data_IF_594606509662
#
_entry.id   IF_594606509662
#
_cell.length_a   1.000
_cell.length_b   1.000
_cell.length_c   1.000
_cell.angle_alpha   90.00
_cell.angle_beta   90.00
_cell.angle_gamma   90.00
#
_symmetry.space_group_name_H-M   'P 1'
#
loop_
_entity.id
_entity.type
_entity.pdbx_description
1 polymer ?
#
# COMPACT_ATOMS: atom_id res chain seq x y z
N UNK A 1 -7.96 -46.01 -12.44
CA UNK A 1 -8.39 -46.57 -11.38
C UNK A 1 -8.65 -44.74 -10.84
N UNK A 2 -9.57 -44.17 -10.38
CA UNK A 2 -10.31 -43.12 -9.89
C UNK A 2 -9.29 -42.15 -9.18
N UNK A 3 -9.63 -41.08 -9.46
CA UNK A 3 -9.36 -39.38 -8.27
C UNK A 3 -9.38 -38.33 -8.76
N UNK A 4 -10.40 -38.27 -10.28
CA UNK A 4 -11.15 -36.64 -8.79
C UNK A 4 -9.88 -35.49 -8.98
N UNK A 5 -10.55 -34.25 -10.24
CA UNK A 5 -10.38 -33.10 -10.22
C UNK A 5 -10.48 -32.20 -9.26
N UNK A 6 -9.91 -32.13 -8.62
CA UNK A 6 -9.67 -30.68 -6.99
C UNK A 6 -9.38 -29.56 -7.60
N UNK A 7 -9.83 -29.11 -8.89
CA UNK A 7 -9.68 -27.60 -9.13
C UNK A 7 -10.34 -26.95 -8.42
N UNK A 8 -9.77 -26.72 -7.12
CA UNK A 8 -10.12 -25.88 -6.03
C UNK A 8 -10.27 -24.28 -6.66
N UNK A 9 -11.23 -24.43 -7.15
CA UNK A 9 -11.32 -22.55 -7.61
C UNK A 9 -11.27 -21.89 -6.35
N UNK A 10 -9.99 -21.22 -5.44
CA UNK A 10 -10.42 -19.96 -4.44
C UNK A 10 -11.70 -19.15 -4.47
N UNK A 11 -12.97 -19.40 -4.12
CA UNK A 11 -14.15 -18.35 -4.15
C UNK A 11 -13.36 -17.85 -2.81
N UNK A 12 -12.83 -16.90 -2.90
CA UNK A 12 -13.17 -15.73 -1.81
C UNK A 12 -14.01 -15.07 -1.48
N UNK A 13 -14.77 -15.98 -0.41
CA UNK A 13 -15.87 -15.39 0.46
C UNK A 13 -15.15 -14.63 1.11
N UNK A 14 -15.11 -13.09 0.97
CA UNK A 14 -15.34 -12.16 2.06
C UNK A 14 -16.47 -12.04 2.60
N UNK A 15 -16.43 -13.00 4.10
CA UNK A 15 -16.73 -12.84 5.18
C UNK A 15 -16.00 -12.17 6.29
N UNK A 16 -16.16 -10.92 6.43
CA UNK A 16 -15.66 -9.75 7.52
C UNK A 16 -16.19 -10.00 8.43
N UNK A 17 -16.57 -10.60 9.02
CA UNK A 17 -17.85 -10.45 10.55
C UNK A 17 -16.98 -10.03 11.58
N UNK A 18 -17.32 -8.45 11.72
CA UNK A 18 -16.21 -7.28 12.37
C UNK A 18 -16.70 -8.51 14.14
N UNK A 19 -15.62 -8.91 14.92
CA UNK A 19 -15.61 -9.10 16.49
C UNK A 19 -15.88 -8.32 17.10
N UNK A 20 -16.97 -8.25 18.03
CA UNK A 20 -16.68 -7.54 19.54
C UNK A 20 -17.59 -8.35 20.39
N UNK A 21 -17.57 -8.22 21.89
CA UNK A 21 -17.94 -9.44 22.15
C UNK A 21 -18.87 -9.55 22.86
N UNK A 22 -19.78 -10.71 23.20
CA UNK A 22 -20.60 -11.23 23.58
C UNK A 22 -20.82 -10.96 25.02
N UNK A 23 -21.45 -9.83 25.84
CA UNK A 23 -22.72 -9.62 26.48
C UNK A 23 -23.95 -10.49 26.36
N UNK A 24 -23.59 -11.77 27.60
CA UNK A 24 -24.75 -12.59 27.97
C UNK A 24 -25.64 -11.72 28.10
N UNK A 25 -27.25 -12.05 27.57
CA UNK A 25 -28.40 -12.26 28.58
C UNK A 25 -29.84 -12.14 27.48
N UNK A 26 -30.60 -12.87 27.57
CA UNK A 26 -32.38 -12.55 26.96
C UNK A 26 -32.08 -13.55 25.59
N UNK A 27 -32.69 -14.27 25.33
CA UNK A 27 -33.30 -15.05 23.95
C UNK A 27 -34.37 -14.59 23.44
N UNK A 28 -33.85 -14.25 21.95
CA UNK A 28 -34.45 -13.12 21.14
C UNK A 28 -34.24 -14.30 19.78
N UNK A 29 -35.54 -14.91 19.40
CA UNK A 29 -36.03 -15.83 18.60
C UNK A 29 -35.07 -15.01 17.54
N UNK A 30 -34.00 -16.10 16.54
CA UNK A 30 -33.50 -16.16 15.18
C UNK A 30 -34.46 -15.30 14.52
N UNK A 31 -33.75 -13.98 14.11
CA UNK A 31 -34.64 -13.35 12.54
C UNK A 31 -33.95 -14.33 11.76
N UNK A 32 -35.13 -14.38 10.64
CA UNK A 32 -34.66 -15.59 9.50
C UNK A 32 -33.33 -14.89 8.55
N UNK A 33 -32.26 -15.03 8.29
CA UNK A 33 -31.37 -14.73 7.04
C UNK A 33 -31.93 -14.23 5.98
N UNK A 34 -32.47 -13.08 5.85
CA UNK A 34 -32.34 -12.09 4.93
C UNK A 34 -31.88 -12.85 3.80
N UNK A 35 -32.57 -13.00 2.30
CA UNK A 35 -31.80 -13.35 1.49
C UNK A 35 -31.40 -12.61 0.74
N UNK A 36 -30.11 -12.53 0.24
CA UNK A 36 -29.28 -12.03 -0.48
C UNK A 36 -30.44 -10.34 -1.73
N UNK A 37 -30.72 -9.32 -1.24
CA UNK A 37 -31.12 -8.00 -2.16
C UNK A 37 -30.86 -8.33 -3.68
N UNK A 38 -31.93 -8.79 -4.18
CA UNK A 38 -32.02 -9.03 -5.59
C UNK A 38 -32.13 -7.82 -6.32
N UNK A 39 -30.30 -8.44 -7.47
CA UNK A 39 -30.08 -7.13 -8.24
C UNK A 39 -30.99 -6.43 -8.85
N UNK A 40 -31.12 -5.20 -9.10
CA UNK A 40 -32.11 -4.51 -9.76
C UNK A 40 -32.22 -5.08 -11.49
N UNK A 41 -33.17 -5.21 -11.84
CA UNK A 41 -33.63 -6.11 -12.64
C UNK A 41 -33.49 -4.42 -14.56
N UNK A 42 -32.48 -4.77 -15.45
CA UNK A 42 -32.27 -4.05 -16.13
C UNK A 42 -33.11 -4.45 -17.43
N UNK A 43 -33.93 -3.52 -17.91
CA UNK A 43 -34.88 -3.56 -18.90
C UNK A 43 -34.58 -4.29 -20.74
N UNK A 44 -33.04 -4.46 -20.52
CA UNK A 44 -32.27 -4.58 -21.72
C UNK A 44 -32.15 -6.09 -21.72
N UNK A 45 -32.40 -6.66 -20.72
CA UNK A 45 -32.29 -8.40 -20.44
C UNK A 45 -33.46 -9.19 -20.25
N UNK A 46 -33.95 -10.26 -20.75
CA UNK A 46 -35.22 -10.94 -20.76
C UNK A 46 -35.88 -11.29 -19.50
N UNK A 47 -34.24 -12.35 -19.07
CA UNK A 47 -34.37 -13.20 -18.42
C UNK A 47 -32.83 -12.41 -17.27
N UNK A 48 -33.17 -12.95 -15.68
CA UNK A 48 -32.10 -12.92 -15.06
C UNK A 48 -31.04 -13.68 -14.79
N UNK A 49 -31.19 -14.71 -15.91
CA UNK A 49 -30.11 -15.58 -16.70
C UNK A 49 -29.15 -15.20 -17.84
N UNK A 50 -29.58 -14.02 -18.37
CA UNK A 50 -28.90 -13.58 -19.48
C UNK A 50 -28.75 -12.11 -19.25
N UNK A 51 -29.22 -11.55 -18.09
CA UNK A 51 -28.58 -10.39 -16.95
C UNK A 51 -27.12 -10.95 -16.79
N UNK A 52 -27.19 -12.15 -15.40
CA UNK A 52 -25.93 -12.78 -14.85
C UNK A 52 -25.04 -12.80 -15.71
N UNK A 53 -25.09 -13.67 -16.75
CA UNK A 53 -24.22 -14.07 -17.77
C UNK A 53 -23.62 -12.76 -18.66
N UNK A 54 -24.18 -11.76 -18.78
CA UNK A 54 -23.76 -10.76 -19.50
C UNK A 54 -22.64 -10.01 -18.14
N UNK A 55 -23.11 -10.06 -17.16
CA UNK A 55 -22.70 -9.17 -15.96
C UNK A 55 -20.74 -10.23 -15.62
N UNK A 56 -21.56 -11.26 -15.58
CA UNK A 56 -19.87 -12.47 -15.40
C UNK A 56 -19.10 -11.88 -16.59
N UNK A 57 -19.57 -11.79 -17.79
CA UNK A 57 -18.86 -11.28 -19.11
C UNK A 57 -18.01 -9.90 -19.14
N UNK A 58 -18.60 -9.42 -18.53
CA UNK A 58 -18.13 -7.96 -18.62
C UNK A 58 -17.31 -7.81 -17.76
N UNK A 59 -17.68 -8.08 -16.12
CA UNK A 59 -16.55 -8.64 -15.64
C UNK A 59 -15.38 -8.78 -15.45
N UNK A 60 -14.98 -10.32 -16.34
CA UNK A 60 -13.95 -10.67 -16.65
C UNK A 60 -13.19 -9.50 -17.93
N UNK A 61 -14.26 -9.27 -18.77
CA UNK A 61 -14.05 -8.42 -19.44
C UNK A 61 -12.77 -7.22 -19.24
N UNK A 62 -13.30 -6.88 -18.21
CA UNK A 62 -13.34 -5.45 -17.44
C UNK A 62 -11.51 -6.23 -16.27
N UNK A 63 -11.49 -7.38 -16.18
CA UNK A 63 -10.49 -7.69 -15.82
C UNK A 63 -9.51 -7.88 -16.57
N UNK A 64 -9.67 -8.43 -17.95
CA UNK A 64 -8.53 -8.34 -19.11
C UNK A 64 -8.19 -7.34 -19.34
N UNK A 65 -9.06 -6.25 -19.51
CA UNK A 65 -8.85 -4.74 -19.66
C UNK A 65 -8.05 -3.91 -18.70
N UNK A 66 -7.77 -4.46 -17.59
CA UNK A 66 -6.84 -4.08 -16.22
C UNK A 66 -6.19 -4.41 -16.89
N UNK A 67 -5.44 -6.18 -16.54
CA UNK A 67 -4.26 -6.63 -17.16
C UNK A 67 -3.44 -5.90 -18.48
N UNK A 68 -4.51 -5.67 -19.20
CA UNK A 68 -3.70 -5.05 -20.57
C UNK A 68 -3.24 -3.96 -20.33
N UNK A 69 -3.94 -3.31 -19.63
CA UNK A 69 -3.39 -1.31 -19.19
C UNK A 69 -2.31 -2.03 -18.47
N UNK A 70 -2.24 -2.81 -17.65
CA UNK A 70 -0.66 -2.68 -16.71
C UNK A 70 0.13 -3.50 -17.26
N UNK A 71 0.26 -4.10 -18.64
CA UNK A 71 1.21 -4.71 -19.70
C UNK A 71 1.37 -3.54 -20.35
N UNK A 72 0.45 -2.82 -20.64
CA UNK A 72 0.98 -1.38 -22.09
C UNK A 72 1.76 -0.49 -21.38
N UNK A 73 1.64 -0.32 -19.90
CA UNK A 73 2.54 0.63 -19.40
C UNK A 73 3.91 0.20 -18.90
N UNK A 74 4.10 -1.46 -19.31
CA UNK A 74 5.42 -1.72 -19.62
C UNK A 74 5.59 -1.51 -21.09
N UNK A 75 5.25 -1.54 -21.61
CA UNK A 75 5.50 -1.44 -23.46
C UNK A 75 4.82 -2.46 -24.24
N UNK A 76 4.22 -3.67 -23.27
CA UNK A 76 3.73 -4.57 -24.36
C UNK A 76 2.17 -4.33 -24.71
N UNK A 77 1.85 -4.07 -25.67
CA UNK A 77 0.71 -4.05 -26.57
C UNK A 77 -0.03 -5.55 -27.23
N UNK A 78 -0.95 -6.30 -26.48
CA UNK A 78 -1.64 -7.03 -27.07
C UNK A 78 -2.34 -6.76 -28.57
N UNK A 79 -2.88 -7.71 -29.05
CA UNK A 79 -3.88 -7.59 -29.69
C UNK A 79 -5.41 -8.42 -29.52
N UNK A 80 -5.95 -6.79 -29.04
CA UNK A 80 -7.36 -7.36 -28.50
C UNK A 80 -7.94 -8.01 -29.28
N UNK A 81 -8.22 -7.90 -30.75
CA UNK A 81 -8.89 -8.53 -31.74
C UNK A 81 -9.03 -10.08 -31.44
N UNK A 82 -7.51 -10.38 -31.07
CA UNK A 82 -6.55 -12.09 -31.41
C UNK A 82 -7.48 -12.42 -30.17
N UNK A 83 -7.34 -12.11 -28.73
CA UNK A 83 -7.34 -12.06 -27.18
C UNK A 83 -9.87 -12.22 -27.20
N UNK A 84 -10.19 -11.62 -27.69
CA UNK A 84 -11.53 -11.97 -28.34
C UNK A 84 -11.44 -13.50 -28.89
N UNK A 85 -10.76 -13.27 -29.95
CA UNK A 85 -11.18 -14.32 -31.03
C UNK A 85 -10.80 -15.79 -29.84
N UNK A 86 -9.53 -15.96 -29.36
CA UNK A 86 -9.27 -16.90 -28.20
C UNK A 86 -9.93 -17.09 -27.28
N UNK A 87 -10.81 -16.42 -26.53
CA UNK A 87 -11.65 -16.67 -25.56
C UNK A 87 -13.21 -17.15 -26.76
N UNK A 88 -13.69 -16.58 -27.85
CA UNK A 88 -14.28 -17.63 -28.50
C UNK A 88 -14.18 -18.57 -29.27
N UNK A 89 -12.84 -18.85 -30.03
CA UNK A 89 -12.27 -20.16 -30.22
C UNK A 89 -12.78 -21.41 -28.43
N UNK A 90 -11.75 -20.97 -27.66
CA UNK A 90 -11.53 -21.83 -26.37
C UNK A 90 -13.39 -22.41 -25.95
N UNK A 91 -14.24 -21.18 -25.79
CA UNK A 91 -15.47 -21.17 -25.63
C UNK A 91 -16.55 -22.43 -26.13
N UNK A 92 -16.18 -22.57 -27.64
CA UNK A 92 -16.88 -23.10 -28.59
C UNK A 92 -15.97 -24.72 -29.15
N UNK A 93 -14.86 -24.96 -27.76
CA UNK A 93 -13.84 -26.10 -28.30
C UNK A 93 -13.40 -26.10 -29.78
N UNK A 94 -13.52 -24.66 -30.14
CA UNK A 94 -12.34 -24.92 -31.62
C UNK A 94 -11.02 -23.87 -31.52
N UNK A 95 -10.86 -23.96 -30.50
CA UNK A 95 -8.98 -23.25 -30.02
C UNK A 95 -8.17 -23.49 -31.11
N UNK A 96 -7.10 -22.64 -31.94
CA UNK A 96 -6.23 -22.90 -32.55
C UNK A 96 -4.93 -23.64 -31.66
N UNK A 97 -4.69 -23.44 -30.52
CA UNK A 97 -3.84 -23.49 -30.05
C UNK A 97 -4.66 -25.18 -28.53
N UNK A 98 -3.80 -25.93 -28.49
CA UNK A 98 -4.12 -26.74 -27.53
C UNK A 98 -3.56 -26.43 -26.18
N UNK A 99 -4.10 -26.92 -25.17
CA UNK A 99 -3.97 -26.77 -23.92
C UNK A 99 -2.51 -26.85 -23.58
N UNK A 100 -1.58 -27.45 -23.73
CA UNK A 100 -0.03 -27.68 -24.00
C UNK A 100 0.60 -25.91 -24.49
N UNK A 101 0.38 -26.22 -25.55
CA UNK A 101 1.00 -24.80 -26.43
C UNK A 101 -0.01 -23.70 -25.91
N UNK A 102 -1.18 -23.35 -24.83
CA UNK A 102 -1.70 -22.49 -24.53
C UNK A 102 -0.62 -22.22 -23.21
N UNK A 103 -0.31 -22.83 -22.51
CA UNK A 103 0.28 -23.16 -21.32
C UNK A 103 2.00 -22.37 -21.58
N UNK A 104 2.65 -23.28 -22.46
CA UNK A 104 3.89 -23.24 -22.80
C UNK A 104 4.14 -21.57 -23.51
N UNK A 105 2.83 -20.78 -24.59
CA UNK A 105 2.63 -19.63 -24.81
C UNK A 105 2.65 -18.51 -23.19
N UNK A 106 2.39 -18.77 -22.54
CA UNK A 106 1.64 -17.80 -21.26
C UNK A 106 2.79 -18.11 -20.77
N UNK A 107 3.84 -19.20 -20.29
CA UNK A 107 5.10 -19.59 -19.45
C UNK A 107 5.94 -18.23 -20.48
N UNK A 108 6.19 -18.40 -21.51
CA UNK A 108 6.76 -17.63 -22.62
C UNK A 108 6.96 -15.85 -22.59
N UNK A 109 5.27 -15.66 -22.27
CA UNK A 109 4.55 -14.20 -22.26
C UNK A 109 4.91 -13.56 -20.58
N UNK A 110 4.76 -14.56 -19.51
CA UNK A 110 4.66 -14.13 -18.27
C UNK A 110 6.39 -13.71 -18.07
N UNK A 111 7.20 -14.70 -18.51
CA UNK A 111 8.97 -14.16 -18.76
C UNK A 111 9.03 -12.63 -19.60
N UNK A 112 8.70 -12.68 -20.75
CA UNK A 112 8.69 -11.19 -21.24
C UNK A 112 7.90 -10.43 -20.51
N UNK A 113 7.12 -10.42 -19.65
CA UNK A 113 6.49 -9.55 -18.65
C UNK A 113 7.66 -9.30 -18.02
N UNK A 114 7.78 -10.02 -17.34
CA UNK A 114 8.97 -9.92 -15.92
C UNK A 114 10.41 -9.06 -16.72
N UNK A 115 10.45 -9.61 -18.13
CA UNK A 115 11.85 -8.70 -18.30
C UNK A 115 11.64 -6.94 -18.05
N UNK A 116 10.55 -7.19 -19.12
CA UNK A 116 10.19 -5.69 -19.94
C UNK A 116 9.44 -4.82 -18.04
N UNK A 117 9.16 -5.51 -17.30
CA UNK A 117 9.17 -4.73 -15.73
C UNK A 117 10.53 -4.44 -15.30
N UNK A 118 11.39 -5.27 -15.61
CA UNK A 118 13.16 -5.23 -15.01
C UNK A 118 13.46 -4.02 -15.74
N UNK A 119 13.36 -3.95 -16.77
CA UNK A 119 13.88 -2.75 -17.63
C UNK A 119 13.43 -1.88 -17.00
N UNK A 120 11.95 -1.54 -17.39
CA UNK A 120 11.34 -0.40 -17.09
C UNK A 120 11.62 0.24 -15.36
N UNK A 121 11.74 -0.99 -14.91
CA UNK A 121 12.05 -0.23 -13.27
C UNK A 121 13.48 0.17 -12.84
N UNK A 122 14.56 -0.25 -14.37
CA UNK A 122 15.81 0.05 -14.16
C UNK A 122 16.04 1.48 -14.86
N UNK A 123 15.10 1.78 -16.16
CA UNK A 123 15.20 3.09 -16.60
C UNK A 123 14.05 3.79 -15.69
N UNK A 124 13.39 4.21 -15.05
CA UNK A 124 13.16 4.81 -14.19
C UNK A 124 13.86 5.62 -12.60
N UNK A 125 14.48 4.01 -12.63
CA UNK A 125 15.38 4.19 -11.34
C UNK A 125 16.87 5.50 -12.31
N UNK A 126 17.24 5.23 -13.35
CA UNK A 126 17.67 6.00 -13.52
C UNK A 126 17.70 7.56 -14.06
N UNK A 127 15.83 7.57 -14.55
CA UNK A 127 15.30 8.74 -15.26
C UNK A 127 15.36 9.59 -13.74
N UNK A 128 14.91 8.68 -12.80
CA UNK A 128 14.74 9.59 -10.92
C UNK A 128 15.66 10.29 -10.21
N UNK A 129 16.85 8.95 -10.34
CA UNK A 129 18.66 9.76 -9.83
C UNK A 129 18.53 11.18 -10.59
N UNK A 130 18.55 11.05 -11.68
CA UNK A 130 18.95 12.42 -12.60
C UNK A 130 18.17 13.74 -12.40
N UNK A 131 16.73 13.35 -12.22
CA UNK A 131 16.14 14.15 -12.10
C UNK A 131 16.01 14.47 -10.42
N UNK A 132 15.87 13.49 -9.47
CA UNK A 132 16.03 13.32 -8.23
C UNK A 132 17.40 14.43 -7.62
N UNK A 133 18.52 14.73 -8.72
CA UNK A 133 19.83 14.79 -8.09
C UNK A 133 20.00 16.40 -8.83
N UNK A 134 19.37 16.79 -9.93
CA UNK A 134 18.87 18.00 -10.66
C UNK A 134 18.10 18.62 -9.97
N UNK A 135 16.72 18.20 -9.06
CA UNK A 135 16.32 19.05 -7.96
C UNK A 135 16.85 19.64 -6.85
N UNK A 136 17.38 18.39 -6.24
CA UNK A 136 18.54 18.97 -5.56
C UNK A 136 19.37 19.62 -5.24
N UNK A 137 20.27 19.73 -6.80
CA UNK A 137 21.32 20.93 -6.96
C UNK A 137 20.35 22.10 -6.96
N UNK A 138 19.00 22.64 -7.23
CA UNK A 138 18.94 23.66 -7.69
C UNK A 138 17.98 24.14 -5.81
N UNK A 139 16.95 23.08 -5.47
CA UNK A 139 17.10 23.37 -4.08
C UNK A 139 18.14 23.82 -3.00
N UNK A 140 19.70 23.34 -3.00
CA UNK A 140 20.51 23.60 -2.40
C UNK A 140 20.65 25.11 -3.13
N UNK A 141 20.65 25.89 -3.72
CA UNK A 141 20.87 27.66 -4.12
C UNK A 141 19.73 28.38 -3.75
N UNK A 142 18.83 27.70 -3.35
CA UNK A 142 17.72 28.55 -2.35
C UNK A 142 18.33 29.22 -1.31
N UNK A 143 17.43 30.32 -1.00
CA UNK A 143 17.78 30.81 0.92
C UNK A 143 17.91 29.91 2.06
N UNK A 144 18.50 29.71 2.64
CA UNK A 144 18.78 28.86 4.30
C UNK A 144 18.61 27.77 4.05
N UNK A 145 19.09 27.02 3.02
CA UNK A 145 19.27 25.66 2.97
C UNK A 145 20.67 25.18 2.69
N UNK A 146 20.48 24.32 3.84
CA UNK A 146 21.88 23.45 4.18
C UNK A 146 21.65 21.98 3.56
N UNK A 147 23.31 21.94 3.71
CA UNK A 147 23.47 20.86 2.70
C UNK A 147 24.50 19.54 3.94
N UNK A 148 24.00 18.55 4.09
CA UNK A 148 24.62 17.74 5.01
C UNK A 148 25.62 16.59 4.40
N UNK A 149 26.92 16.46 5.04
CA UNK A 149 27.93 14.88 4.58
C UNK A 149 26.96 13.52 4.20
N UNK A 150 25.73 13.24 4.24
CA UNK A 150 25.28 12.16 3.93
C UNK A 150 24.43 12.42 2.27
N UNK A 151 24.20 13.99 2.29
CA UNK A 151 23.46 14.56 0.82
C UNK A 151 22.11 14.93 1.24
N UNK A 152 21.59 14.71 2.59
CA UNK A 152 20.46 15.32 3.25
C UNK A 152 20.45 16.69 2.64
N UNK A 153 19.80 17.34 2.18
CA UNK A 153 19.29 18.79 2.24
C UNK A 153 18.34 19.29 3.18
N UNK A 154 18.13 20.83 3.45
CA UNK A 154 17.11 20.57 4.62
C UNK A 154 17.30 22.65 4.63
N UNK A 155 15.44 23.22 4.83
CA UNK A 155 15.67 24.63 5.16
C UNK A 155 14.84 24.64 6.66
N UNK A 156 15.39 24.97 7.36
CA UNK A 156 14.27 25.21 8.61
C UNK A 156 13.77 26.47 8.46
N UNK A 157 12.00 26.26 8.08
CA UNK A 157 11.20 27.52 8.27
C UNK A 157 11.07 28.24 9.79
N UNK A 158 11.28 27.11 10.80
CA UNK A 158 10.97 27.89 12.22
C UNK A 158 12.10 27.00 12.85
N UNK A 159 12.83 27.31 13.71
CA UNK A 159 13.73 26.47 14.49
C UNK A 159 12.98 26.01 15.83
N UNK A 160 11.68 26.34 16.04
CA UNK A 160 11.44 25.64 17.81
C UNK A 160 11.81 26.06 18.66
N UNK A 161 11.79 25.50 19.81
CA UNK A 161 12.22 26.02 20.91
C UNK A 161 12.74 24.43 22.07
N UNK A 162 13.56 24.71 22.82
CA UNK A 162 13.95 23.28 24.01
C UNK A 162 14.94 22.66 23.32
N UNK A 163 14.82 21.02 23.62
CA UNK A 163 15.93 20.07 23.37
C UNK A 163 15.93 19.85 22.03
N UNK A 164 16.91 19.30 21.16
CA UNK A 164 16.70 19.04 20.04
C UNK A 164 17.08 16.81 20.27
N UNK A 165 15.60 16.54 19.16
CA UNK A 165 15.30 14.96 19.19
C UNK A 165 16.82 14.52 19.49
N UNK A 166 16.53 13.03 20.39
CA UNK A 166 17.68 11.98 19.77
C UNK A 166 17.35 10.77 19.76
N UNK A 167 18.36 9.76 19.08
CA UNK A 167 17.81 8.95 18.64
C UNK A 167 16.52 8.15 19.09
N UNK A 168 16.65 7.92 20.21
CA UNK A 168 16.37 7.19 21.32
C UNK A 168 14.72 7.64 21.52
N UNK A 169 14.49 8.56 21.23
CA UNK A 169 13.60 9.39 21.65
C UNK A 169 11.88 9.76 20.16
N UNK A 170 11.10 9.40 21.28
CA UNK A 170 9.84 9.35 20.63
C UNK A 170 8.99 10.97 19.88
N UNK A 171 8.83 10.76 18.91
CA UNK A 171 8.66 12.25 18.40
C UNK A 171 7.46 12.01 17.96
N UNK A 172 6.73 13.59 18.07
CA UNK A 172 5.04 13.78 17.13
C UNK A 172 5.18 14.69 16.07
N UNK A 173 4.85 14.57 15.28
CA UNK A 173 4.74 15.50 13.80
C UNK A 173 3.61 15.20 13.18
N UNK A 174 3.41 16.30 12.54
CA UNK A 174 2.67 16.75 11.28
C UNK A 174 3.70 16.61 9.97
N UNK A 175 2.99 16.02 8.71
CA UNK A 175 3.96 16.19 7.78
C UNK A 175 3.19 15.99 6.84
N UNK A 176 3.46 16.34 5.55
CA UNK A 176 3.58 16.07 4.15
C UNK A 176 4.66 15.25 3.09
N UNK A 177 4.47 14.90 2.44
CA UNK A 177 5.42 13.86 1.46
C UNK A 177 5.21 13.73 0.34
N UNK A 178 5.81 14.59 -0.97
CA UNK A 178 6.04 14.48 -1.70
C UNK A 178 6.88 14.04 -2.75
N UNK A 179 6.84 13.48 -3.93
CA UNK A 179 7.72 13.21 -4.96
C UNK A 179 8.49 15.00 -5.58
N UNK A 180 9.15 14.89 -5.81
CA UNK A 180 9.79 16.40 -7.00
C UNK A 180 9.04 16.83 -7.54
N UNK A 181 7.65 15.92 -8.30
CA UNK A 181 6.88 16.67 -9.23
C UNK A 181 5.62 17.06 -8.41
N UNK A 182 5.77 17.12 -7.08
CA UNK A 182 4.51 17.24 -6.21
C UNK A 182 3.61 16.13 -6.21
N UNK A 183 3.65 15.16 -6.74
CA UNK A 183 2.75 14.44 -6.37
C UNK A 183 2.39 14.04 -4.76
N UNK A 184 1.65 13.51 -4.07
CA UNK A 184 1.67 13.61 -2.61
C UNK A 184 1.90 12.38 -2.29
N UNK A 185 2.19 11.15 -2.07
CA UNK A 185 2.05 9.95 -1.54
C UNK A 185 1.63 9.49 -0.21
N UNK A 186 1.96 10.91 1.25
CA UNK A 186 1.60 11.28 2.29
C UNK A 186 1.30 11.77 2.96
N UNK A 187 0.55 12.02 3.55
CA UNK A 187 -0.09 13.07 4.38
C UNK A 187 -0.77 13.18 5.42
N UNK A 188 0.06 13.87 6.79
CA UNK A 188 -1.05 13.35 8.50
C UNK A 188 -2.03 14.23 8.56
N UNK A 189 -1.91 15.39 7.74
CA UNK A 189 -3.19 16.03 7.97
C UNK A 189 -4.18 15.95 7.45
N UNK A 190 -4.58 15.20 6.17
CA UNK A 190 -5.25 14.86 5.75
C UNK A 190 -6.17 13.39 6.64
N UNK A 191 -5.29 12.71 7.07
CA UNK A 191 -5.56 12.01 8.78
C UNK A 191 -6.37 12.47 9.49
N UNK A 192 -6.38 13.59 9.87
CA UNK A 192 -6.49 14.55 10.84
C UNK A 192 -5.63 14.22 12.11
N UNK A 193 -4.97 13.42 12.37
CA UNK A 193 -3.96 13.03 13.22
C UNK A 193 -2.53 13.45 12.97
N UNK A 194 -1.96 13.42 14.25
CA UNK A 194 -0.32 13.33 13.79
C UNK A 194 0.15 11.98 13.84
N UNK A 195 1.64 11.91 13.46
CA UNK A 195 2.08 10.59 13.26
C UNK A 195 3.12 10.81 14.73
N UNK A 196 3.39 9.68 15.47
CA UNK A 196 4.35 9.67 16.70
C UNK A 196 5.00 8.23 16.59
N UNK A 197 6.73 8.42 16.47
CA UNK A 197 7.39 7.23 16.29
C UNK A 197 8.85 7.62 17.06
N UNK A 198 9.52 6.58 17.13
CA UNK A 198 10.66 6.52 17.58
C UNK A 198 11.80 7.19 16.43
N UNK A 199 12.83 8.19 17.03
CA UNK A 199 13.52 8.99 15.30
C UNK A 199 14.50 8.03 14.90
N UNK A 200 14.55 6.60 15.81
CA UNK A 200 16.11 5.37 14.95
C UNK A 200 14.89 4.61 14.37
N UNK A 201 13.47 4.52 14.48
CA UNK A 201 12.78 3.66 13.87
C UNK A 201 11.93 3.94 12.03
N UNK A 202 12.88 5.25 11.59
CA UNK A 202 12.10 5.74 10.00
C UNK A 202 13.33 5.75 9.08
N UNK A 203 13.15 6.39 7.96
CA UNK A 203 14.00 6.74 7.06
C UNK A 203 15.23 7.04 7.85
N UNK A 204 16.42 6.95 7.48
CA UNK A 204 17.58 8.02 7.41
C UNK A 204 17.62 9.09 7.88
N UNK A 205 16.95 9.25 6.81
CA UNK A 205 17.06 11.29 6.44
C UNK A 205 16.17 11.78 7.27
N UNK A 206 15.03 11.69 7.78
CA UNK A 206 14.37 11.59 9.20
C UNK A 206 14.94 11.73 10.14
N UNK A 207 15.67 10.25 10.58
CA UNK A 207 16.37 10.43 11.88
C UNK A 207 17.34 11.63 11.89
N UNK A 208 18.66 11.68 10.64
CA UNK A 208 18.99 13.21 10.67
C UNK A 208 18.51 14.71 10.35
N UNK A 209 17.36 14.38 9.80
CA UNK A 209 17.09 15.91 9.59
C UNK A 209 16.23 16.49 10.50
N UNK A 210 15.69 15.60 11.43
CA UNK A 210 14.49 16.55 12.60
C UNK A 210 15.68 16.44 13.32
N UNK A 211 16.80 16.30 14.17
CA UNK A 211 17.83 16.39 14.78
C UNK A 211 17.86 18.47 14.40
N UNK A 212 17.69 18.91 13.62
CA UNK A 212 18.30 20.15 13.00
C UNK A 212 17.28 21.08 13.49
N UNK A 213 15.92 20.49 14.49
CA UNK A 213 14.40 21.69 14.49
C UNK A 213 14.54 20.88 16.12
N UNK A 214 13.80 22.19 16.72
CA UNK A 214 13.38 21.65 17.85
C UNK A 214 11.98 21.50 18.14
N UNK A 215 11.23 21.06 19.43
CA UNK A 215 9.97 21.37 19.16
C UNK A 215 9.18 22.53 18.76
N UNK A 216 7.99 22.91 18.56
CA UNK A 216 7.29 23.20 17.49
C UNK A 216 7.84 23.95 16.18
N UNK A 217 8.89 23.67 16.14
CA UNK A 217 9.80 24.03 14.81
C UNK A 217 8.82 23.51 13.38
N UNK A 218 9.33 24.03 12.43
CA UNK A 218 8.87 23.52 10.80
C UNK A 218 10.19 23.48 10.19
N UNK A 219 10.31 22.08 9.49
CA UNK A 219 11.81 22.01 8.12
C UNK A 219 10.87 21.30 7.03
N UNK A 220 11.61 21.54 6.33
CA UNK A 220 11.19 21.58 4.39
C UNK A 220 12.90 20.50 4.76
N UNK A 221 12.48 18.95 4.02
CA UNK A 221 14.04 18.18 4.07
C UNK A 221 13.62 17.31 3.23
N UNK A 222 14.52 17.60 2.17
CA UNK A 222 14.73 16.98 0.29
C UNK A 222 15.92 15.77 0.70
N UNK A 223 15.15 14.64 0.59
CA UNK A 223 15.95 13.47 1.01
C UNK A 223 16.45 12.55 -0.43
N UNK A 224 17.93 12.39 -0.53
CA UNK A 224 17.96 11.57 -1.93
C UNK A 224 17.66 10.34 -1.23
N UNK A 225 17.67 9.33 -2.25
CA UNK A 225 16.75 8.19 -2.14
C UNK A 225 17.90 7.21 -1.31
N UNK A 226 18.70 7.24 -1.49
CA UNK A 226 19.97 6.68 -0.27
C UNK A 226 19.21 6.86 1.10
N UNK A 227 19.30 7.65 1.83
CA UNK A 227 18.71 8.20 2.93
C UNK A 227 17.14 7.83 3.08
N UNK A 228 16.24 7.28 2.12
CA UNK A 228 15.03 7.22 1.91
C UNK A 228 14.84 5.64 1.52
N UNK A 229 13.94 4.94 0.23
CA UNK A 229 13.51 3.68 -0.43
C UNK A 229 14.68 3.02 -0.88
N UNK A 230 15.52 3.84 -1.63
CA UNK A 230 16.40 3.62 -2.33
C UNK A 230 16.13 3.13 -4.09
N UNK A 231 16.62 1.75 -4.50
CA UNK A 231 16.55 1.73 -5.77
C UNK A 231 15.60 0.82 -6.12
N UNK A 232 15.03 0.17 -4.87
CA UNK A 232 13.73 -0.61 -5.44
C UNK A 232 12.71 0.12 -5.35
N UNK A 233 12.41 1.41 -4.34
CA UNK A 233 11.37 2.06 -3.41
C UNK A 233 10.35 0.99 -3.34
N UNK A 234 9.41 1.46 -2.91
CA UNK A 234 8.24 1.14 -1.86
C UNK A 234 6.33 1.32 -3.19
N UNK A 235 5.36 1.03 -2.71
CA UNK A 235 4.38 0.91 -3.53
C UNK A 235 3.70 2.48 -3.18
N UNK A 236 3.44 2.94 -4.32
CA UNK A 236 3.96 4.93 -4.01
C UNK A 236 4.74 5.49 -4.47
N UNK A 237 5.78 5.10 -4.51
CA UNK A 237 7.11 5.68 -4.34
C UNK A 237 8.34 5.17 -5.23
N UNK A 238 8.49 5.44 -6.54
CA UNK A 238 8.90 5.03 -7.50
C UNK A 238 10.74 4.80 -7.34
N UNK A 239 11.54 3.93 -7.74
CA UNK A 239 12.46 3.31 -7.51
C UNK A 239 13.34 5.05 -7.94
N UNK A 240 14.74 4.89 -6.65
CA UNK A 240 15.54 5.91 -6.83
C UNK A 240 14.93 7.89 -6.54
N UNK A 241 13.58 7.42 -5.90
CA UNK A 241 12.89 8.69 -5.55
C UNK A 241 13.76 9.73 -4.81
N UNK A 242 14.15 11.05 -5.05
CA UNK A 242 14.43 11.88 -4.27
C UNK A 242 12.72 12.27 -3.27
N UNK A 243 12.79 12.43 -1.74
CA UNK A 243 11.52 12.85 -1.41
C UNK A 243 11.63 14.10 -0.92
N UNK A 244 10.61 15.00 -0.89
CA UNK A 244 10.34 15.92 -0.40
C UNK A 244 9.50 16.08 1.10
N UNK A 245 9.61 16.26 2.29
CA UNK A 245 9.00 16.38 3.37
C UNK A 245 8.74 17.83 3.64
N UNK A 246 7.58 18.33 3.82
CA UNK A 246 7.56 19.64 5.17
C UNK A 246 7.08 18.58 6.16
N UNK A 247 7.83 19.17 7.09
CA UNK A 247 7.61 18.47 8.73
C UNK A 247 7.50 19.76 9.66
N UNK A 248 6.28 19.41 10.55
CA UNK A 248 6.05 20.31 11.74
C UNK A 248 6.47 19.31 13.06
N UNK A 249 7.29 19.59 13.79
CA UNK A 249 7.67 18.55 14.89
C UNK A 249 6.92 19.24 16.01
N UNK A 250 6.24 18.55 16.61
CA UNK A 250 4.59 19.31 17.82
C UNK A 250 5.21 18.91 18.80
N UNK A 251 5.81 17.11 19.17
CA UNK A 251 6.57 16.99 20.13
C UNK A 251 7.93 16.15 20.41
N UNK A 252 8.61 16.22 21.52
CA UNK A 252 9.31 15.25 21.92
C UNK A 252 9.36 14.40 22.92
N UNK A 253 9.40 13.69 23.11
CA UNK A 253 8.84 12.47 24.22
C UNK A 253 10.35 11.58 24.25
N UNK A 254 10.95 11.38 25.59
CA UNK A 254 12.32 10.77 25.78
C UNK A 254 12.31 9.52 25.94
N UNK A 255 12.76 8.81 25.66
CA UNK A 255 13.01 6.95 25.95
C UNK A 255 12.04 6.57 26.89
N UNK A 256 12.54 6.75 28.04
CA UNK A 256 12.11 6.36 29.98
C UNK A 256 10.77 7.00 29.97
N UNK A 257 9.85 8.20 29.11
CA UNK A 257 8.82 8.31 29.22
C UNK A 257 7.73 7.83 28.56
N UNK A 258 8.23 7.08 27.23
CA UNK A 258 7.23 6.87 26.45
C UNK A 258 7.09 5.21 26.74
N UNK A 259 8.31 4.36 26.87
CA UNK A 259 7.43 3.08 27.60
C UNK A 259 6.67 2.86 28.86
N UNK A 260 7.09 3.86 29.78
CA UNK A 260 5.62 3.88 30.93
C UNK A 260 4.67 4.06 30.50
N UNK A 261 4.39 5.09 29.35
CA UNK A 261 3.15 4.98 28.79
C UNK A 261 2.21 3.76 27.45
N UNK A 262 3.37 3.22 26.93
CA UNK A 262 2.94 2.54 26.26
C UNK A 262 2.30 0.83 27.16
N UNK A 263 3.07 0.97 28.23
CA UNK A 263 3.21 0.12 29.65
C UNK A 263 1.46 -0.05 30.26
N UNK A 264 1.45 1.13 30.42
CA UNK A 264 0.35 2.20 31.09
C UNK A 264 -1.05 1.63 30.03
N UNK A 265 -0.81 1.99 28.63
CA UNK A 265 -2.27 1.72 27.70
C UNK A 265 -2.25 0.38 27.61
N UNK A 266 -0.92 -0.61 27.72
CA UNK A 266 -1.29 -2.07 27.75
C UNK A 266 -1.87 -2.44 28.93
N UNK A 267 -1.90 -1.89 30.12
CA UNK A 267 -2.54 -2.27 31.30
C UNK A 267 -3.72 -1.75 31.66
N UNK A 268 -4.72 -1.34 30.69
CA UNK A 268 -5.64 -0.96 30.51
C UNK A 268 -6.87 -1.53 29.66
N UNK A 269 -6.20 -2.88 28.96
CA UNK A 269 -7.32 -3.19 28.03
C UNK A 269 -7.52 -4.66 29.32
N UNK A 270 -9.13 -4.66 29.64
CA UNK A 270 -9.16 -6.20 30.76
C UNK A 270 -8.92 -7.00 30.19
N UNK A 271 -7.83 -8.29 31.02
CA UNK A 271 -8.51 -9.64 30.31
C UNK A 271 -9.30 -10.28 30.80
N UNK A 272 -10.43 -10.35 29.52
CA UNK A 272 -11.51 -11.15 29.90
C UNK A 272 -11.30 -12.86 29.87
N UNK A 273 -11.12 -13.08 30.92
CA UNK A 273 -11.52 -14.81 30.85
C UNK A 273 -11.09 -16.22 30.39
N UNK A 274 -9.98 -16.80 31.44
CA UNK A 274 -9.35 -18.31 31.11
C UNK A 274 -9.93 -18.40 32.90
N UNK A 275 -11.12 -18.74 33.23
CA UNK A 275 -11.23 -20.07 34.40
C UNK A 275 -12.61 -20.83 33.88
N UNK A 276 -12.44 -21.38 33.38
CA UNK A 276 -13.51 -22.87 34.01
C UNK A 276 -12.80 -24.04 33.46
N UNK A 277 -13.32 -25.23 34.26
CA UNK A 277 -13.26 -26.25 33.93
C UNK A 277 -11.89 -27.36 33.85
N UNK A 278 -11.35 -27.88 35.08
CA UNK A 278 -11.78 -28.88 35.23
C UNK A 278 -11.35 -29.95 36.65
N UNK A 279 -11.64 -30.08 37.66
CA UNK A 279 -11.86 -31.39 38.53
C UNK A 279 -13.40 -31.43 39.20
N UNK A 280 -13.78 -33.26 38.66
CA UNK A 280 -14.69 -33.55 40.13
C UNK A 280 -14.39 -35.10 38.67
N UNK A 281 -14.36 -35.80 39.31
CA UNK A 281 -14.43 -37.35 39.18
C UNK A 281 -16.23 -37.78 38.77
N UNK A 282 -16.70 -38.37 38.44
CA UNK A 282 -16.90 -39.90 38.27
C UNK A 282 -17.26 -40.15 36.99
#
# INVERSE_FOLDING_TARGET
MKSLFKVTLLATTMAVALNAPVAMAAESKAAPESAPAQAPKNAAFKTEDQQSAYALGASLGRYMENSLKEQEKLGIKLDQSQLIAGVQDAFSGKSKLSDQEIEQTLQTFEGRVKTAAQEKMEKDAKDNSAKGEAFAAKFAKEKDVQKTKSGLLYQIEKAGTGDEPKDSDTVVVNYKGTLIDGTEFDNSYTRGEPLSFRLDGVIPGWTEGLKHVKKGGKIKLVIPPNLAYGKNGVPGIPPNSTLVFDVELLDIKPAAQADDKAQADNKTQPAAQADDAKDAKK
#
